data_IF_605755970392
#
_entry.id   IF_605755970392
#
_cell.length_a   1.000
_cell.length_b   1.000
_cell.length_c   1.000
_cell.angle_alpha   90.00
_cell.angle_beta   90.00
_cell.angle_gamma   90.00
#
_symmetry.space_group_name_H-M   'P 1'
#
loop_
_entity.id
_entity.type
_entity.pdbx_description
1 polymer ?
#
# COMPACT_ATOMS: atom_id res chain seq x y z
N UNK A 1 11.60 -5.58 9.66
CA UNK A 1 12.63 -5.89 10.99
C UNK A 1 11.74 -5.79 11.80
N UNK A 2 12.10 -6.88 12.95
CA UNK A 2 11.47 -6.94 14.27
C UNK A 2 12.03 -6.00 15.56
N UNK A 3 13.04 -5.79 15.40
CA UNK A 3 13.83 -5.16 16.01
C UNK A 3 13.69 -3.14 15.79
N UNK A 4 13.23 -3.00 14.67
CA UNK A 4 13.12 -1.70 14.44
C UNK A 4 11.48 -1.47 14.89
N UNK A 5 10.39 -2.63 14.37
CA UNK A 5 9.08 -2.09 15.06
C UNK A 5 8.93 -2.44 16.08
N UNK A 6 9.72 -3.22 16.92
CA UNK A 6 9.86 -3.24 18.73
C UNK A 6 9.76 -1.44 19.36
N UNK A 7 11.09 -1.13 18.29
CA UNK A 7 11.86 0.47 19.06
C UNK A 7 10.66 1.28 18.61
N UNK A 8 10.06 1.39 17.87
CA UNK A 8 8.99 2.06 16.89
C UNK A 8 7.51 1.82 18.22
N UNK A 9 7.62 1.19 19.46
CA UNK A 9 6.06 0.35 20.06
C UNK A 9 5.41 -0.36 19.72
N UNK A 10 5.55 -1.05 18.52
CA UNK A 10 4.92 -1.55 17.59
C UNK A 10 5.00 -3.35 18.76
N UNK A 11 3.79 -4.45 18.45
CA UNK A 11 3.67 -5.34 19.02
C UNK A 11 4.23 -6.46 17.67
N UNK A 12 5.72 -6.46 17.73
CA UNK A 12 6.34 -7.07 16.27
C UNK A 12 6.68 -8.32 16.76
N UNK A 13 6.23 -9.82 16.44
CA UNK A 13 6.68 -10.96 16.25
C UNK A 13 7.74 -11.27 14.90
N UNK A 14 8.72 -12.63 15.22
CA UNK A 14 9.23 -12.71 14.31
C UNK A 14 8.45 -13.91 14.07
N UNK A 15 8.24 -14.00 12.36
CA UNK A 15 7.76 -15.37 11.47
C UNK A 15 8.70 -15.92 11.70
N UNK A 16 9.46 -17.06 12.36
CA UNK A 16 10.44 -18.24 11.34
C UNK A 16 9.78 -19.22 10.61
N UNK A 17 9.86 -18.80 9.31
CA UNK A 17 9.31 -19.78 8.53
C UNK A 17 10.60 -21.22 9.19
N UNK A 18 9.42 -22.17 10.04
CA UNK A 18 10.24 -23.31 9.38
C UNK A 18 10.13 -24.06 8.25
N UNK A 19 11.08 -24.66 8.11
CA UNK A 19 10.83 -25.90 6.70
C UNK A 19 10.09 -26.02 6.88
N UNK A 20 8.81 -26.14 5.96
CA UNK A 20 7.82 -27.28 6.48
C UNK A 20 8.58 -28.54 5.49
N UNK A 21 8.70 -29.72 5.82
CA UNK A 21 9.04 -30.42 5.58
C UNK A 21 8.56 -31.35 4.24
N UNK A 22 8.91 -31.46 3.10
CA UNK A 22 8.33 -31.78 2.15
C UNK A 22 7.18 -32.75 2.15
N UNK A 23 7.27 -33.67 3.16
CA UNK A 23 5.99 -34.35 3.91
C UNK A 23 4.60 -34.14 4.74
N UNK A 24 5.20 -32.52 5.00
CA UNK A 24 3.92 -32.18 5.89
C UNK A 24 2.60 -31.98 4.82
N UNK A 25 2.11 -32.99 4.44
CA UNK A 25 0.70 -33.13 3.88
C UNK A 25 -0.19 -31.93 4.49
N UNK A 26 -0.64 -31.15 3.87
CA UNK A 26 -1.96 -30.02 4.15
C UNK A 26 -2.61 -30.74 5.60
N UNK A 27 -2.80 -31.89 5.43
CA UNK A 27 -3.56 -32.54 6.70
C UNK A 27 -3.62 -32.05 7.86
N UNK A 28 -2.18 -31.68 8.24
CA UNK A 28 -2.13 -30.74 9.56
C UNK A 28 -2.11 -29.60 9.86
N UNK A 29 -2.25 -28.83 8.88
CA UNK A 29 -3.14 -27.63 9.02
C UNK A 29 -4.34 -27.11 9.94
N UNK A 30 -4.77 -27.96 10.46
CA UNK A 30 -5.71 -28.23 11.51
C UNK A 30 -7.56 -27.20 10.93
N UNK A 31 -7.14 -26.02 10.75
CA UNK A 31 -8.14 -25.32 10.36
C UNK A 31 -9.01 -25.56 9.06
N UNK A 32 -7.94 -25.71 8.11
CA UNK A 32 -8.41 -26.23 6.85
C UNK A 32 -8.31 -27.41 6.43
N UNK A 33 -8.30 -28.62 7.58
CA UNK A 33 -8.53 -29.92 7.51
C UNK A 33 -10.59 -30.02 7.25
N UNK A 34 -11.07 -29.15 7.19
CA UNK A 34 -12.59 -29.14 7.97
C UNK A 34 -13.25 -29.04 6.18
N UNK A 35 -12.89 -29.98 5.70
CA UNK A 35 -13.62 -31.13 4.32
C UNK A 35 -13.73 -30.10 3.20
N UNK A 36 -12.85 -28.60 3.28
CA UNK A 36 -12.47 -28.40 1.71
C UNK A 36 -11.76 -29.17 1.23
N UNK A 37 -10.77 -29.25 1.46
CA UNK A 37 -9.78 -30.03 0.87
C UNK A 37 -10.30 -31.38 -0.21
N UNK A 38 -11.55 -32.19 0.29
CA UNK A 38 -11.82 -33.29 -0.48
C UNK A 38 -12.59 -33.00 -1.80
N UNK A 39 -13.36 -31.87 -1.49
CA UNK A 39 -14.63 -31.54 -2.38
C UNK A 39 -14.27 -30.55 -3.72
N UNK A 40 -12.71 -30.49 -3.97
CA UNK A 40 -12.46 -29.51 -4.65
C UNK A 40 -11.18 -29.88 -5.23
N UNK A 41 -10.37 -30.52 -5.80
CA UNK A 41 -9.29 -31.28 -6.27
C UNK A 41 -9.91 -31.34 -7.67
N UNK A 42 -9.32 -30.07 -8.29
CA UNK A 42 -9.60 -30.24 -10.09
C UNK A 42 -8.50 -31.00 -10.51
N UNK A 43 -7.58 -30.62 -10.36
CA UNK A 43 -6.04 -30.68 -10.94
C UNK A 43 -5.28 -29.45 -11.39
N UNK A 44 -6.29 -28.51 -11.15
CA UNK A 44 -6.25 -26.86 -12.11
C UNK A 44 -4.97 -26.51 -10.65
N UNK A 45 -3.62 -26.12 -11.21
CA UNK A 45 -3.05 -25.52 -9.98
C UNK A 45 -3.55 -24.10 -9.08
N UNK A 46 -3.80 -23.44 -9.72
CA UNK A 46 -4.84 -21.82 -9.53
C UNK A 46 -5.64 -21.96 -8.79
N UNK A 47 -6.58 -22.92 -8.99
CA UNK A 47 -7.75 -23.10 -8.74
C UNK A 47 -8.17 -23.51 -7.43
N UNK A 48 -7.28 -25.05 -7.49
CA UNK A 48 -6.82 -25.73 -6.29
C UNK A 48 -6.28 -24.30 -5.20
N UNK A 49 -5.27 -23.92 -5.69
CA UNK A 49 -4.69 -22.87 -4.60
C UNK A 49 -5.93 -21.37 -3.95
N UNK A 50 -6.93 -21.14 -5.11
CA UNK A 50 -7.98 -20.49 -4.59
C UNK A 50 -8.50 -21.06 -3.75
N UNK A 51 -9.16 -22.34 -3.84
CA UNK A 51 -9.43 -23.00 -2.79
C UNK A 51 -9.10 -23.22 -1.47
N UNK A 52 -8.00 -23.59 -1.37
CA UNK A 52 -7.79 -23.94 -0.15
C UNK A 52 -7.05 -23.04 0.49
N UNK A 53 -6.62 -22.18 0.09
CA UNK A 53 -5.61 -21.27 0.28
C UNK A 53 -6.69 -19.43 0.70
N UNK A 54 -6.85 -19.24 -0.72
CA UNK A 54 -7.62 -17.82 -0.90
C UNK A 54 -8.81 -17.70 -0.60
N UNK A 55 -9.49 -18.66 -0.45
CA UNK A 55 -11.19 -18.89 0.08
C UNK A 55 -11.32 -19.08 1.72
N UNK A 56 -10.59 -19.72 2.12
CA UNK A 56 -10.63 -19.61 3.67
C UNK A 56 -9.94 -18.54 4.32
N UNK A 57 -8.89 -17.92 3.58
CA UNK A 57 -8.15 -16.71 4.17
C UNK A 57 -9.15 -15.35 3.67
N UNK A 58 -10.50 -15.68 2.77
CA UNK A 58 -10.71 -14.24 2.30
C UNK A 58 -12.68 -14.47 2.97
N UNK A 59 -12.67 -15.86 3.33
CA UNK A 59 -14.18 -16.12 4.22
C UNK A 59 -13.45 -15.44 5.40
N UNK A 60 -12.61 -15.87 6.28
CA UNK A 60 -11.94 -15.41 7.46
C UNK A 60 -11.85 -14.12 7.66
N UNK A 61 -11.52 -13.38 7.03
CA UNK A 61 -11.34 -11.54 6.80
C UNK A 61 -12.53 -11.44 7.19
N UNK A 62 -13.71 -11.61 6.32
CA UNK A 62 -15.02 -11.70 5.88
C UNK A 62 -15.24 -11.48 7.36
N UNK A 63 -15.48 -12.92 8.00
CA UNK A 63 -16.26 -12.87 9.09
C UNK A 63 -15.58 -12.09 10.17
N UNK A 64 -13.96 -12.12 10.70
CA UNK A 64 -13.87 -10.85 11.37
C UNK A 64 -14.15 -9.25 10.63
N UNK A 65 -14.75 -8.83 9.70
CA UNK A 65 -15.00 -7.72 9.51
C UNK A 65 -16.55 -7.83 9.46
N UNK A 66 -17.28 -8.59 9.45
CA UNK A 66 -18.84 -8.78 10.22
C UNK A 66 -18.65 -8.68 11.67
N UNK A 67 -18.00 -8.98 12.41
CA UNK A 67 -17.64 -9.03 13.89
C UNK A 67 -17.61 -7.72 14.47
N UNK A 68 -16.10 -7.25 13.82
CA UNK A 68 -15.71 -5.76 13.72
C UNK A 68 -17.09 -4.59 13.57
N UNK A 69 -17.68 -4.66 11.89
CA UNK A 69 -18.95 -4.02 11.72
C UNK A 69 -19.91 -4.30 13.13
N UNK A 70 -20.31 -5.56 13.75
CA UNK A 70 -21.19 -5.36 14.70
C UNK A 70 -21.29 -4.40 16.20
N UNK A 71 -19.70 -4.63 16.15
CA UNK A 71 -18.87 -4.14 17.52
C UNK A 71 -19.41 -2.72 17.06
N UNK A 72 -19.00 -1.75 16.09
CA UNK A 72 -19.19 -0.82 15.65
C UNK A 72 -20.25 -0.43 14.62
N UNK A 73 -21.66 -0.42 14.90
CA UNK A 73 -22.49 -0.69 13.87
C UNK A 73 -22.83 0.77 13.34
N UNK A 74 -22.30 2.09 13.96
CA UNK A 74 -22.18 3.52 12.99
C UNK A 74 -20.87 4.16 12.42
N UNK A 75 -19.78 2.89 12.74
CA UNK A 75 -18.68 3.46 11.98
C UNK A 75 -19.21 2.96 10.42
N UNK A 76 -18.61 3.79 9.46
CA UNK A 76 -18.25 3.48 8.07
C UNK A 76 -16.97 2.55 8.09
N UNK A 77 -16.94 1.33 6.83
CA UNK A 77 -16.17 0.37 6.52
C UNK A 77 -15.86 0.62 4.75
N UNK A 78 -14.75 1.14 5.55
CA UNK A 78 -13.93 1.43 3.55
C UNK A 78 -12.70 0.49 3.34
N UNK A 79 -12.88 -0.04 2.02
CA UNK A 79 -12.06 -1.11 1.91
C UNK A 79 -11.18 -0.61 0.77
N UNK A 80 -9.56 -0.59 0.79
CA UNK A 80 -9.39 0.68 0.23
C UNK A 80 -8.57 -0.65 -1.22
N UNK A 81 -8.58 0.77 -2.00
CA UNK A 81 -7.87 0.12 -3.39
C UNK A 81 -6.67 -0.41 -3.38
N UNK A 82 -5.93 -0.66 -4.22
CA UNK A 82 -6.32 -2.04 -4.99
C UNK A 82 -7.03 -3.15 -4.03
N UNK A 83 -6.32 -3.47 -2.71
CA UNK A 83 -6.21 -4.74 -2.27
C UNK A 83 -6.99 -5.10 -1.42
N UNK A 84 -8.49 -4.27 -1.28
CA UNK A 84 -9.72 -4.28 -0.97
C UNK A 84 -10.68 -4.38 -2.13
N UNK A 85 -10.23 -4.77 -3.15
CA UNK A 85 -11.45 -4.83 -4.48
C UNK A 85 -12.14 -6.19 -4.05
N UNK A 86 -11.31 -7.39 -4.02
CA UNK A 86 -11.77 -8.62 -4.08
C UNK A 86 -12.59 -8.84 -3.18
N UNK A 87 -12.17 -8.14 -1.57
CA UNK A 87 -13.16 -8.31 -0.02
C UNK A 87 -14.37 -7.61 -0.64
N UNK A 88 -14.30 -6.34 -0.98
CA UNK A 88 -15.48 -5.59 -1.62
C UNK A 88 -16.92 -6.41 -2.93
N UNK A 89 -15.98 -7.11 -3.63
CA UNK A 89 -16.93 -7.83 -4.47
C UNK A 89 -17.34 -9.41 -3.55
N UNK A 90 -16.53 -9.50 -2.73
CA UNK A 90 -17.15 -10.56 -1.71
C UNK A 90 -18.25 -10.26 -0.64
N UNK A 91 -17.91 -8.90 -0.31
CA UNK A 91 -18.84 -8.31 0.77
C UNK A 91 -20.57 -7.74 -0.04
N UNK A 92 -20.69 -7.78 -1.07
CA UNK A 92 -22.14 -7.49 -2.55
C UNK A 92 -22.52 -8.79 -2.62
N UNK A 93 -21.90 -9.70 -2.87
CA UNK A 93 -22.36 -11.13 -2.95
C UNK A 93 -23.08 -11.80 -1.57
N UNK A 94 -22.93 -11.06 -0.49
CA UNK A 94 -22.85 -11.67 0.77
C UNK A 94 -24.05 -10.67 1.39
N UNK A 95 -24.34 -10.06 0.40
CA UNK A 95 -25.43 -8.60 1.19
C UNK A 95 -25.06 -8.22 2.42
N UNK A 96 -23.62 -7.69 2.43
CA UNK A 96 -22.78 -6.91 3.00
C UNK A 96 -23.31 -5.44 3.42
N UNK A 97 -24.19 -5.07 4.11
CA UNK A 97 -24.42 -3.57 4.08
C UNK A 97 -23.18 -3.01 4.53
N UNK A 98 -22.64 -2.02 4.04
CA UNK A 98 -22.17 -0.93 4.75
C UNK A 98 -20.88 -0.75 4.58
N UNK A 99 -19.89 -1.77 3.07
CA UNK A 99 -18.67 -1.26 3.04
C UNK A 99 -19.17 -0.51 1.79
N UNK A 100 -17.32 0.34 1.88
CA UNK A 100 -17.18 1.04 0.73
C UNK A 100 -16.12 0.71 -0.02
N UNK A 101 -15.81 1.34 -1.73
CA UNK A 101 -14.46 0.95 -1.53
C UNK A 101 -14.11 2.06 -1.99
N UNK A 102 -13.35 2.24 -1.59
CA UNK A 102 -12.54 3.61 -1.90
C UNK A 102 -11.63 3.14 -2.42
N UNK A 103 -11.72 4.25 -3.43
CA UNK A 103 -10.68 4.65 -4.44
C UNK A 103 -9.14 5.36 -4.22
N UNK A 104 -7.76 4.61 -3.88
CA UNK A 104 -7.30 5.45 -3.04
C UNK A 104 -5.79 4.44 -3.70
N UNK A 105 -4.33 5.37 -3.26
CA UNK A 105 -3.30 5.10 -3.51
C UNK A 105 -2.02 5.38 -2.51
N UNK A 106 -1.17 4.98 -2.30
CA UNK A 106 0.09 5.28 -1.66
C UNK A 106 0.05 6.69 -1.94
N UNK A 107 0.56 7.06 -3.62
CA UNK A 107 0.97 8.17 -3.75
C UNK A 107 0.37 8.78 -3.49
N UNK A 108 -1.20 8.91 -3.77
CA UNK A 108 -1.78 10.30 -3.54
C UNK A 108 -2.22 10.92 -2.31
N UNK A 109 -1.91 9.30 -1.09
CA UNK A 109 -2.25 9.98 0.05
C UNK A 109 -0.90 10.49 0.76
N UNK A 110 0.62 9.82 0.33
CA UNK A 110 1.48 10.42 0.41
C UNK A 110 1.62 12.30 0.18
N UNK A 111 1.23 11.98 -1.17
CA UNK A 111 1.35 13.59 -1.45
C UNK A 111 0.56 14.38 -0.39
N UNK A 112 -0.46 14.18 -0.53
CA UNK A 112 -1.56 14.99 0.43
C UNK A 112 -1.52 15.14 1.54
N UNK A 113 -0.59 14.12 2.56
CA UNK A 113 0.06 14.39 3.43
C UNK A 113 0.90 15.19 4.08
N UNK A 114 1.70 15.95 3.23
CA UNK A 114 3.02 16.75 2.76
C UNK A 114 2.74 17.84 3.22
N UNK A 115 3.38 18.48 4.35
CA UNK A 115 3.07 20.06 4.34
C UNK A 115 4.47 20.51 4.30
N UNK A 116 5.03 20.01 4.53
CA UNK A 116 6.59 21.04 4.81
C UNK A 116 8.14 19.48 4.20
N UNK A 117 8.81 19.90 3.51
CA UNK A 117 10.20 19.24 3.34
C UNK A 117 10.95 18.97 4.86
N UNK A 118 10.68 17.84 5.05
CA UNK A 118 11.90 18.05 6.65
C UNK A 118 12.35 16.49 6.47
N UNK A 119 13.40 15.95 6.97
CA UNK A 119 14.17 14.76 7.18
C UNK A 119 13.12 13.43 6.87
N UNK A 120 12.10 13.89 7.90
CA UNK A 120 10.99 12.60 7.65
C UNK A 120 9.97 12.54 6.81
N UNK A 121 9.54 13.64 6.05
CA UNK A 121 8.67 13.55 4.88
C UNK A 121 9.78 13.41 3.82
N UNK A 122 10.83 13.71 3.68
CA UNK A 122 12.03 13.03 2.54
C UNK A 122 12.14 11.43 2.71
N UNK A 123 12.19 11.28 3.73
CA UNK A 123 12.59 9.18 3.61
C UNK A 123 11.09 8.59 3.45
N UNK A 124 9.92 9.33 3.12
CA UNK A 124 9.03 8.54 2.30
C UNK A 124 8.48 8.71 1.22
N UNK A 125 9.79 9.92 0.62
CA UNK A 125 9.35 10.41 -0.88
C UNK A 125 10.36 9.26 -1.92
N UNK A 126 10.33 9.00 -2.82
CA UNK A 126 11.12 8.20 -3.91
C UNK A 126 12.19 9.02 -4.24
N UNK A 127 13.10 7.88 -4.39
CA UNK A 127 13.61 6.79 -4.55
C UNK A 127 13.18 6.09 -4.12
N UNK A 128 12.39 4.83 -4.34
CA UNK A 128 12.43 3.89 -3.33
C UNK A 128 13.20 2.41 -3.41
N UNK A 129 14.22 2.72 -4.61
CA UNK A 129 14.89 1.45 -5.37
C UNK A 129 15.84 2.03 -6.35
N UNK A 130 17.25 1.16 -5.96
CA UNK A 130 18.04 2.05 -6.76
C UNK A 130 17.61 1.34 -8.45
N UNK A 131 17.99 2.07 -9.81
CA UNK A 131 17.95 1.47 -10.83
C UNK A 131 16.80 2.70 -11.45
N UNK A 132 15.79 3.20 -10.76
CA UNK A 132 14.89 4.33 -11.42
C UNK A 132 16.02 5.36 -11.58
N UNK A 133 15.67 5.66 -12.79
CA UNK A 133 16.21 7.34 -13.71
C UNK A 133 15.39 8.43 -12.64
N UNK A 134 15.52 9.17 -12.90
CA UNK A 134 15.09 10.81 -12.78
C UNK A 134 14.21 10.92 -12.77
N UNK A 135 13.91 10.82 -14.27
CA UNK A 135 12.42 10.96 -14.78
C UNK A 135 10.94 10.24 -14.22
N UNK A 136 11.99 8.81 -14.02
CA UNK A 136 10.75 8.13 -13.63
C UNK A 136 10.31 8.78 -12.04
N UNK A 137 11.43 9.19 -11.54
CA UNK A 137 10.98 9.88 -10.02
C UNK A 137 10.27 11.18 -10.33
N UNK A 138 10.47 12.05 -11.13
CA UNK A 138 10.04 13.27 -11.08
C UNK A 138 8.72 13.01 -10.97
N UNK A 139 8.51 12.35 -12.27
CA UNK A 139 6.94 11.68 -12.98
C UNK A 139 6.10 11.24 -12.18
N UNK A 140 6.58 10.13 -11.04
CA UNK A 140 5.69 9.36 -10.42
C UNK A 140 5.24 10.50 -9.25
N UNK A 141 5.94 11.46 -8.66
CA UNK A 141 5.05 12.82 -7.75
C UNK A 141 4.39 14.07 -8.78
N UNK A 142 4.71 13.82 -10.10
CA UNK A 142 4.51 14.80 -10.92
C UNK A 142 5.02 16.15 -10.25
N UNK A 143 6.27 16.19 -10.62
CA UNK A 143 6.84 17.64 -9.96
C UNK A 143 7.21 18.04 -11.61
N UNK A 144 6.02 18.94 -11.80
CA UNK A 144 6.34 20.09 -13.17
C UNK A 144 7.92 20.88 -12.65
N UNK A 145 8.36 21.32 -13.74
CA UNK A 145 9.53 22.45 -13.77
C UNK A 145 10.65 22.06 -13.43
N UNK A 146 11.20 20.50 -13.26
CA UNK A 146 12.48 20.48 -13.04
C UNK A 146 13.18 20.47 -14.66
N UNK A 147 14.35 20.61 -14.29
CA UNK A 147 14.91 20.99 -15.30
C UNK A 147 16.09 20.60 -15.61
N UNK A 148 16.72 19.92 -17.03
CA UNK A 148 18.08 19.48 -17.12
C UNK A 148 19.30 20.30 -16.26
N UNK A 149 19.05 21.39 -16.47
CA UNK A 149 20.24 22.22 -15.63
C UNK A 149 20.30 21.45 -14.32
N UNK A 150 19.34 21.37 -13.62
CA UNK A 150 19.30 21.10 -12.07
C UNK A 150 19.66 19.78 -11.87
N UNK A 151 18.94 19.07 -13.19
CA UNK A 151 19.46 17.80 -12.54
C UNK A 151 20.81 17.44 -12.85
N UNK A 152 21.77 17.74 -13.88
CA UNK A 152 23.27 17.93 -14.49
C UNK A 152 24.02 18.90 -13.40
N UNK A 153 23.67 19.67 -12.45
CA UNK A 153 23.95 20.24 -10.78
C UNK A 153 24.51 19.27 -9.58
N UNK A 154 23.54 18.16 -10.13
CA UNK A 154 23.39 17.54 -9.01
C UNK A 154 24.40 15.93 -9.25
N UNK A 155 25.36 15.96 -10.34
CA UNK A 155 25.88 15.52 -10.74
C UNK A 155 25.55 14.22 -11.77
N UNK A 156 24.19 14.35 -12.22
CA UNK A 156 23.54 13.19 -13.29
C UNK A 156 23.87 13.67 -14.70
N UNK A 157 23.78 13.11 -15.53
CA UNK A 157 23.90 13.24 -17.21
C UNK A 157 22.79 14.11 -18.01
N UNK A 158 21.14 13.51 -16.81
CA UNK A 158 20.11 14.18 -17.51
C UNK A 158 19.02 13.34 -16.49
N UNK A 159 17.62 13.56 -17.15
CA UNK A 159 16.78 13.29 -16.48
C UNK A 159 16.47 11.47 -17.04
N UNK A 160 17.31 11.01 -17.89
CA UNK A 160 17.30 9.51 -17.87
C UNK A 160 18.58 8.87 -17.34
N UNK A 161 19.51 9.74 -16.44
CA UNK A 161 20.20 8.98 -15.30
C UNK A 161 19.75 8.36 -14.81
N UNK A 162 20.20 6.99 -14.18
CA UNK A 162 19.53 5.41 -13.06
C UNK A 162 20.72 6.40 -12.04
N UNK A 163 19.95 6.11 -11.02
CA UNK A 163 19.91 6.51 -9.74
C UNK A 163 20.32 4.92 -9.39
N UNK A 164 21.91 4.94 -9.01
CA UNK A 164 22.79 3.10 -8.51
C UNK A 164 23.10 3.55 -7.44
N UNK A 165 23.28 4.65 -6.91
CA UNK A 165 24.00 4.33 -5.74
C UNK A 165 22.98 4.92 -4.30
N UNK A 166 23.35 5.24 -2.70
CA UNK A 166 22.77 5.20 -1.68
C UNK A 166 22.92 7.25 -1.95
N UNK A 167 24.48 7.20 -2.22
CA UNK A 167 24.82 8.35 -2.85
C UNK A 167 23.80 9.24 -3.97
N UNK A 168 23.47 8.57 -4.66
CA UNK A 168 22.36 9.48 -5.91
C UNK A 168 21.38 9.60 -5.15
N UNK A 169 20.49 8.74 -4.52
CA UNK A 169 19.30 8.57 -3.60
C UNK A 169 19.74 10.15 -2.45
N UNK A 170 20.58 10.24 -2.20
CA UNK A 170 20.66 11.77 -1.25
C UNK A 170 20.93 12.91 -2.07
N UNK A 171 21.43 12.75 -3.37
CA UNK A 171 20.87 13.71 -4.68
C UNK A 171 19.68 13.99 -4.83
N UNK A 172 19.01 12.95 -5.33
CA UNK A 172 17.66 13.30 -5.27
C UNK A 172 16.48 13.57 -4.55
N UNK A 173 17.45 14.18 -3.11
CA UNK A 173 16.47 14.35 -2.06
C UNK A 173 16.44 15.96 -2.01
N UNK A 174 17.74 16.40 -2.87
CA UNK A 174 18.48 17.71 -2.46
C UNK A 174 17.67 18.25 -3.89
N UNK A 175 17.27 17.46 -5.00
CA UNK A 175 16.40 18.00 -6.62
C UNK A 175 15.04 18.52 -5.59
N UNK A 176 14.33 17.33 -4.59
CA UNK A 176 13.27 18.17 -3.65
C UNK A 176 13.19 19.69 -3.13
N UNK A 177 14.56 19.50 -2.84
CA UNK A 177 14.49 20.83 -2.01
C UNK A 177 15.13 21.94 -2.61
N UNK A 178 15.29 21.81 -4.03
CA UNK A 178 15.77 22.93 -4.73
C UNK A 178 14.14 23.62 -5.24
N UNK A 179 13.15 22.38 -5.44
CA UNK A 179 12.16 22.74 -5.94
C UNK A 179 10.91 22.43 -4.97
N UNK A 180 11.26 23.04 -3.96
CA UNK A 180 10.33 22.62 -2.44
C UNK A 180 8.96 23.45 -2.94
N UNK A 181 9.40 24.59 -3.41
CA UNK A 181 8.11 25.21 -3.09
C UNK A 181 6.82 24.75 -4.63
N UNK A 182 7.55 24.18 -5.85
CA UNK A 182 6.42 23.91 -6.44
C UNK A 182 6.39 22.39 -5.68
N UNK A 183 7.02 21.95 -5.35
CA UNK A 183 6.21 20.57 -4.57
C UNK A 183 5.32 20.66 -4.11
N UNK A 184 5.70 21.35 -2.78
CA UNK A 184 5.14 21.60 -1.96
C UNK A 184 3.10 22.11 -2.30
N UNK A 185 3.36 23.09 -3.64
CA UNK A 185 1.96 23.82 -4.24
C UNK A 185 1.28 22.01 -4.83
N UNK A 186 2.24 21.06 -5.49
CA UNK A 186 1.72 19.87 -5.93
C UNK A 186 1.29 18.98 -4.74
N UNK A 187 1.65 18.69 -3.53
CA UNK A 187 1.08 18.45 -2.58
C UNK A 187 -0.13 19.12 -1.61
N UNK A 188 -0.06 20.42 -1.99
CA UNK A 188 -1.75 21.32 -1.61
C UNK A 188 -2.82 20.97 -2.28
N UNK A 189 -2.33 20.46 -3.65
CA UNK A 189 -3.10 20.08 -4.72
C UNK A 189 -3.75 18.77 -4.51
N UNK A 190 -2.91 17.61 -4.53
CA UNK A 190 -3.29 16.76 -3.57
C UNK A 190 -4.33 16.56 -2.53
N UNK A 191 -3.65 17.40 -1.89
CA UNK A 191 -4.41 17.12 -0.57
C UNK A 191 -6.23 17.85 -0.88
N UNK A 192 -6.25 18.99 -1.25
CA UNK A 192 -8.00 18.97 -1.62
C UNK A 192 -7.99 18.15 -2.75
N UNK A 193 -7.69 17.40 -3.52
CA UNK A 193 -8.24 16.44 -4.21
C UNK A 193 -8.76 15.56 -3.19
N UNK A 194 -7.81 14.83 -2.05
CA UNK A 194 -8.30 13.98 -1.25
C UNK A 194 -9.05 14.55 -0.52
N UNK A 195 -9.41 15.73 0.34
CA UNK A 195 -10.45 16.39 0.66
C UNK A 195 -11.61 16.25 0.01
N UNK A 196 -11.86 16.80 -1.25
CA UNK A 196 -13.03 16.94 -2.06
C UNK A 196 -13.57 15.53 -2.36
N UNK A 197 -12.80 14.33 -2.66
CA UNK A 197 -13.19 12.72 -2.91
C UNK A 197 -13.59 12.29 -1.13
N UNK A 198 -13.10 12.56 -0.12
CA UNK A 198 -13.49 12.24 1.06
C UNK A 198 -14.11 12.67 1.23
N UNK A 199 -14.68 13.59 1.07
CA UNK A 199 -16.02 14.97 1.33
C UNK A 199 -17.10 13.94 0.62
N UNK A 200 -16.85 13.67 -0.66
CA UNK A 200 -17.77 12.97 -1.53
C UNK A 200 -18.22 11.32 -1.32
N UNK A 201 -17.52 10.64 -0.57
CA UNK A 201 -17.44 9.34 0.02
C UNK A 201 -18.01 9.53 1.34
N UNK A 202 -18.21 10.93 2.20
CA UNK A 202 -18.43 10.77 2.93
C UNK A 202 -17.64 10.43 4.76
N UNK A 203 -16.41 10.34 4.13
CA UNK A 203 -15.54 9.49 4.77
C UNK A 203 -15.41 11.42 5.95
N UNK A 204 -15.36 12.62 5.71
CA UNK A 204 -15.48 12.93 6.58
C UNK A 204 -16.61 14.21 7.51
N UNK A 205 -18.29 13.20 7.11
CA UNK A 205 -19.13 13.57 7.16
C UNK A 205 -19.70 13.09 9.13
N UNK A 206 -18.79 11.76 9.37
CA UNK A 206 -19.17 11.35 10.46
C UNK A 206 -17.89 11.76 11.82
N UNK A 207 -17.72 13.09 11.84
CA UNK A 207 -17.24 13.35 13.78
C UNK A 207 -18.44 13.95 14.28
#
# INVERSE_FOLDING_TARGET
>A
DVRLAREAGWNAFLYIRNEIPNETKIENMGIFDLGVGRYVQTGEFWHDLGAYVGGPLYVGIVKWLKEMRKANPNRPCYLLARDGYNLFQLSEKQEWIGCQYMYTSRRALTLAGITELNEETLRILPPYTLGQTIGEVVHYIALEGVTEEQVQSLGFAGLDAKINTVDDMEKVKKLYLMNEALFLKRCEKERNNAKNYFEKIGLLQND
#
